data_IF_862534996891
#
_entry.id   IF_862534996891
#
_cell.length_a   1.000
_cell.length_b   1.000
_cell.length_c   1.000
_cell.angle_alpha   90.00
_cell.angle_beta   90.00
_cell.angle_gamma   90.00
#
_symmetry.space_group_name_H-M   'P 1'
#
loop_
_entity.id
_entity.type
_entity.pdbx_description
1 polymer ?
#
# COMPACT_ATOMS: atom_id res chain seq x y z
N UNK A 1 -0.26 9.46 -37.98
CA UNK A 1 -0.17 8.46 -36.88
C UNK A 1 -1.22 8.29 -36.30
N UNK A 2 -1.44 6.41 -36.79
CA UNK A 2 -2.54 6.40 -35.90
C UNK A 2 -1.61 6.58 -34.18
N UNK A 3 -2.71 7.06 -33.28
CA UNK A 3 -2.43 7.48 -31.75
C UNK A 3 -2.30 5.74 -31.23
N UNK A 4 -1.48 4.93 -31.23
CA UNK A 4 -1.35 3.95 -30.41
C UNK A 4 -2.10 4.18 -29.03
N UNK A 5 -3.37 3.03 -29.10
CA UNK A 5 -4.21 3.20 -27.67
C UNK A 5 -3.13 2.67 -26.85
N UNK A 6 -2.81 3.90 -25.73
CA UNK A 6 -2.14 3.60 -24.80
C UNK A 6 -2.86 2.66 -23.78
N UNK A 7 -2.08 1.12 -23.84
CA UNK A 7 -2.52 -0.15 -23.49
C UNK A 7 -2.86 0.06 -21.50
N UNK A 8 -3.79 0.42 -21.08
CA UNK A 8 -3.87 0.25 -19.76
C UNK A 8 -3.47 -0.82 -18.78
N UNK A 9 -2.43 -1.15 -18.10
CA UNK A 9 -2.16 -2.66 -17.98
C UNK A 9 -1.77 -2.44 -16.53
N UNK A 10 -1.93 -3.85 -15.58
CA UNK A 10 -1.98 -3.93 -13.75
C UNK A 10 -1.10 -4.85 -13.81
N UNK A 11 0.03 -5.32 -13.30
CA UNK A 11 0.78 -5.87 -12.59
C UNK A 11 0.96 -6.49 -11.76
N UNK A 12 1.39 -7.90 -11.36
CA UNK A 12 0.92 -7.98 -9.86
C UNK A 12 2.56 -8.62 -9.45
N UNK A 13 3.23 -7.72 -8.09
CA UNK A 13 4.41 -8.95 -8.15
C UNK A 13 4.43 -9.27 -6.48
N UNK A 14 3.54 -9.92 -6.19
CA UNK A 14 3.06 -10.18 -4.78
C UNK A 14 2.81 -9.11 -3.74
N UNK A 15 2.05 -9.54 -2.39
CA UNK A 15 1.94 -8.82 -1.46
C UNK A 15 0.78 -7.91 -1.89
N UNK A 16 0.78 -6.50 -1.66
CA UNK A 16 0.05 -5.36 -1.81
C UNK A 16 0.67 -4.68 -3.53
N UNK A 17 2.23 -5.32 -3.54
CA UNK A 17 2.87 -4.69 -4.78
C UNK A 17 2.12 -4.89 -6.22
N UNK A 18 1.66 -3.95 -6.52
CA UNK A 18 1.14 -3.13 -8.49
C UNK A 18 1.66 -2.67 -9.38
N UNK A 19 2.45 -2.30 -10.28
CA UNK A 19 2.21 -1.64 -11.27
C UNK A 19 1.38 -1.24 -12.16
N UNK A 20 0.45 -0.09 -12.34
CA UNK A 20 -0.54 0.17 -13.26
C UNK A 20 0.49 1.25 -13.90
N UNK A 21 0.22 0.82 -15.21
CA UNK A 21 0.25 1.77 -16.83
C UNK A 21 -1.05 2.08 -17.18
N UNK A 22 -0.44 3.30 -17.07
CA UNK A 22 -1.73 4.20 -18.02
C UNK A 22 -1.85 5.75 -18.02
N UNK A 23 -2.36 6.37 -19.04
CA UNK A 23 -2.58 7.28 -19.79
C UNK A 23 -0.98 8.29 -19.36
N UNK A 24 -0.10 7.39 -19.66
CA UNK A 24 0.98 7.95 -20.23
C UNK A 24 1.95 8.02 -18.85
N UNK A 25 1.53 7.22 -18.02
CA UNK A 25 2.14 6.99 -16.63
C UNK A 25 2.15 5.85 -16.07
N UNK A 26 3.41 5.48 -15.37
CA UNK A 26 3.70 4.55 -15.10
C UNK A 26 3.86 4.44 -13.06
N UNK A 27 2.74 3.96 -12.36
CA UNK A 27 2.63 4.19 -11.11
C UNK A 27 2.47 2.86 -10.51
N UNK A 28 3.50 2.52 -9.39
CA UNK A 28 3.80 1.46 -8.35
C UNK A 28 2.84 2.02 -7.02
N UNK A 29 2.15 0.90 -6.36
CA UNK A 29 1.48 0.56 -5.37
C UNK A 29 1.80 -0.29 -4.33
N UNK A 30 2.69 0.06 -3.41
CA UNK A 30 3.73 -0.22 -2.80
C UNK A 30 4.75 -0.87 -3.23
N UNK A 31 5.80 -1.20 -2.87
CA UNK A 31 6.97 -1.30 -3.67
C UNK A 31 7.63 -2.38 -2.71
N UNK A 32 7.13 -3.59 -2.70
CA UNK A 32 8.52 -4.69 -1.82
C UNK A 32 8.62 -5.73 -3.44
N UNK A 33 9.59 -5.26 -3.84
CA UNK A 33 10.18 -5.63 -4.95
C UNK A 33 11.07 -7.18 -4.41
N UNK A 34 12.55 -6.15 -4.02
CA UNK A 34 13.16 -6.77 -3.30
C UNK A 34 12.82 -7.87 -2.11
N UNK A 35 12.21 -9.12 -2.25
CA UNK A 35 11.67 -9.52 -1.08
C UNK A 35 12.70 -10.66 -0.13
N UNK A 36 12.48 -10.95 0.70
CA UNK A 36 13.54 -11.89 1.97
C UNK A 36 13.67 -13.24 0.46
N UNK A 37 15.10 -13.54 0.98
CA UNK A 37 15.80 -14.98 -0.36
C UNK A 37 15.00 -16.05 -0.46
N UNK A 38 13.61 -15.95 0.97
CA UNK A 38 13.07 -17.67 0.89
C UNK A 38 12.08 -17.33 0.35
N UNK A 39 11.62 -16.05 0.05
CA UNK A 39 10.18 -15.56 -0.95
C UNK A 39 10.23 -15.66 -2.98
N UNK A 40 9.48 -16.01 -3.52
CA UNK A 40 9.69 -15.31 -4.50
C UNK A 40 9.63 -14.71 -5.28
N UNK A 41 10.67 -13.99 -5.77
CA UNK A 41 10.84 -12.57 -6.40
C UNK A 41 10.63 -11.99 -7.79
N UNK A 42 9.99 -11.50 -8.58
CA UNK A 42 9.44 -11.44 -10.03
C UNK A 42 10.08 -10.13 -10.83
N UNK A 43 10.51 -9.15 -9.72
CA UNK A 43 11.87 -8.15 -10.43
C UNK A 43 12.39 -7.59 -9.59
N UNK A 44 13.60 -7.24 -9.81
CA UNK A 44 14.46 -6.31 -8.99
C UNK A 44 14.36 -4.75 -9.15
N UNK A 45 14.54 -3.99 -7.99
CA UNK A 45 14.19 -2.71 -7.97
C UNK A 45 14.94 -1.77 -8.91
N UNK A 46 16.37 -3.06 -9.57
CA UNK A 46 17.50 -2.52 -9.90
C UNK A 46 17.06 -2.48 -11.66
N UNK A 47 16.06 -3.50 -12.29
CA UNK A 47 15.44 -3.60 -13.14
C UNK A 47 14.55 -2.73 -13.57
N UNK A 48 13.82 -1.88 -13.07
CA UNK A 48 12.19 -1.18 -13.20
C UNK A 48 12.88 0.00 -13.40
N UNK A 49 13.32 0.35 -14.86
CA UNK A 49 13.22 1.36 -15.50
C UNK A 49 12.59 2.69 -15.62
N UNK A 50 11.20 2.69 -15.60
CA UNK A 50 10.01 3.85 -15.75
C UNK A 50 9.25 3.31 -13.88
N UNK A 51 9.36 4.42 -13.00
CA UNK A 51 7.70 4.88 -12.63
C UNK A 51 8.06 6.52 -12.20
N UNK A 52 6.74 7.20 -12.55
CA UNK A 52 6.60 8.32 -12.21
C UNK A 52 6.20 8.82 -10.72
N UNK A 53 4.66 7.55 -10.09
CA UNK A 53 4.53 7.88 -8.86
C UNK A 53 4.74 6.30 -8.21
N UNK A 54 4.64 6.66 -7.12
CA UNK A 54 4.52 5.46 -5.95
C UNK A 54 3.70 5.85 -5.07
N UNK A 55 2.31 5.01 -4.92
CA UNK A 55 1.59 5.20 -3.74
C UNK A 55 2.09 4.25 -2.46
N UNK A 56 2.28 4.43 -1.20
CA UNK A 56 2.65 3.48 -0.16
C UNK A 56 0.91 3.49 0.73
N UNK A 57 0.50 2.96 0.88
CA UNK A 57 -0.53 2.32 1.41
C UNK A 57 -0.40 2.56 3.05
N UNK A 58 0.87 2.44 3.65
CA UNK A 58 1.13 2.30 5.02
C UNK A 58 2.70 2.40 5.59
N UNK A 59 3.29 2.46 6.68
CA UNK A 59 4.48 2.40 6.61
C UNK A 59 5.67 1.75 7.30
N UNK A 60 4.71 0.36 7.81
CA UNK A 60 5.27 -0.84 8.15
C UNK A 60 4.82 -2.25 7.71
N UNK A 61 5.51 -3.01 8.42
CA UNK A 61 5.57 -4.75 8.25
C UNK A 61 3.93 -4.59 8.52
N UNK A 62 3.27 -5.75 7.47
CA UNK A 62 2.08 -6.68 8.16
C UNK A 62 2.68 -7.40 9.24
N UNK A 63 1.92 -7.78 10.25
CA UNK A 63 2.44 -8.92 11.24
C UNK A 63 2.48 -10.18 11.03
N UNK A 64 3.32 -11.39 11.80
CA UNK A 64 3.59 -12.76 11.55
C UNK A 64 2.66 -13.63 10.60
N UNK A 65 1.66 -13.43 10.00
CA UNK A 65 1.15 -14.26 9.24
C UNK A 65 0.70 -14.28 7.80
N UNK A 66 1.15 -12.77 7.56
CA UNK A 66 0.98 -13.08 6.21
C UNK A 66 2.48 -11.63 6.05
N UNK A 67 3.45 -11.56 5.96
CA UNK A 67 4.56 -10.69 5.71
C UNK A 67 4.54 -10.25 4.53
N UNK A 68 3.95 -8.72 4.85
CA UNK A 68 3.79 -8.00 3.70
C UNK A 68 4.46 -6.71 3.74
N UNK A 69 4.84 -6.33 3.50
CA UNK A 69 5.84 -5.36 2.95
C UNK A 69 5.59 -3.76 2.17
N UNK A 70 4.99 -2.31 2.57
CA UNK A 70 4.66 -1.58 1.78
C UNK A 70 5.57 -0.47 1.26
N UNK A 71 6.22 0.18 2.30
CA UNK A 71 7.32 0.75 1.92
C UNK A 71 9.07 0.09 1.93
N UNK A 72 9.63 -0.77 2.11
CA UNK A 72 11.04 -1.16 1.70
C UNK A 72 10.97 -0.87 0.00
N UNK A 73 12.47 -0.55 -0.26
CA UNK A 73 12.62 -0.05 -1.56
C UNK A 73 11.76 1.43 -2.38
N UNK A 74 11.03 2.12 -1.77
CA UNK A 74 10.84 2.97 -2.44
C UNK A 74 11.57 4.35 -2.42
N UNK A 75 12.16 4.37 -1.32
CA UNK A 75 13.18 5.10 -1.61
C UNK A 75 14.52 4.95 -3.09
N UNK A 76 14.72 3.31 -2.82
CA UNK A 76 15.55 3.03 -4.18
C UNK A 76 14.99 3.30 -5.32
N UNK A 77 13.91 3.09 -5.57
CA UNK A 77 12.86 3.48 -6.53
C UNK A 77 13.08 5.07 -6.95
N UNK A 78 12.58 5.65 -5.85
CA UNK A 78 12.18 7.20 -6.56
C UNK A 78 13.73 7.82 -6.87
N UNK A 79 14.48 7.39 -5.99
CA UNK A 79 15.95 8.38 -6.27
C UNK A 79 16.37 7.24 -7.52
N UNK A 80 15.99 6.21 -8.09
CA UNK A 80 16.73 6.08 -9.37
C UNK A 80 15.44 6.23 -11.23
N UNK A 81 13.97 6.63 -10.48
CA UNK A 81 13.20 6.90 -11.33
C UNK A 81 13.08 8.21 -11.49
N UNK A 82 13.13 8.90 -10.48
CA UNK A 82 12.80 10.22 -10.36
C UNK A 82 10.98 10.26 -9.76
N UNK A 83 10.34 9.25 -9.87
CA UNK A 83 9.41 9.13 -9.22
C UNK A 83 8.90 10.01 -7.85
N UNK A 84 7.62 10.53 -8.16
CA UNK A 84 6.91 11.31 -6.68
C UNK A 84 6.40 9.85 -5.93
N UNK A 85 6.62 10.61 -4.48
CA UNK A 85 5.81 9.13 -3.51
C UNK A 85 4.78 10.02 -3.11
N UNK A 86 3.57 9.33 -2.65
CA UNK A 86 2.29 9.42 -2.22
C UNK A 86 2.28 8.94 -1.05
N UNK A 87 2.20 9.38 0.42
CA UNK A 87 2.07 8.51 1.19
C UNK A 87 1.87 9.20 2.75
N UNK A 88 1.64 8.58 3.72
CA UNK A 88 1.11 9.36 5.39
C UNK A 88 2.23 9.70 5.98
N UNK A 89 2.74 10.71 6.71
CA UNK A 89 3.14 11.47 7.03
C UNK A 89 4.58 10.42 8.29
N UNK A 90 4.69 9.47 8.62
CA UNK A 90 5.42 8.59 8.77
C UNK A 90 5.94 7.80 8.18
N UNK A 91 5.94 7.42 6.57
CA UNK A 91 6.45 6.76 5.47
C UNK A 91 6.90 7.48 5.60
N UNK A 92 6.78 9.09 5.08
CA UNK A 92 7.32 9.98 4.27
C UNK A 92 8.71 10.71 4.88
N UNK A 93 8.70 10.44 6.38
CA UNK A 93 9.63 11.23 7.33
C UNK A 93 11.13 10.29 7.41
N UNK A 94 10.39 8.62 6.71
CA UNK A 94 11.27 7.55 7.25
C UNK A 94 12.14 7.73 5.73
N UNK A 95 11.33 8.00 4.36
CA UNK A 95 11.68 8.27 3.25
C UNK A 95 12.66 9.52 3.01
N UNK A 96 12.24 11.01 3.66
CA UNK A 96 13.00 12.18 3.83
C UNK A 96 14.32 11.57 4.03
N UNK A 97 14.58 10.59 5.78
CA UNK A 97 15.65 10.34 6.33
C UNK A 97 16.86 9.35 5.83
N UNK A 98 15.77 8.90 4.21
CA UNK A 98 16.67 7.27 3.62
C UNK A 98 17.24 8.75 2.25
N UNK A 99 16.90 9.63 2.53
CA UNK A 99 17.53 10.50 1.39
C UNK A 99 16.96 11.34 0.11
N UNK A 100 15.54 10.53 0.17
CA UNK A 100 14.28 10.84 -0.95
C UNK A 100 14.69 12.45 -1.23
N UNK A 101 15.07 12.68 -2.53
CA UNK A 101 14.21 14.26 -2.26
C UNK A 101 12.99 15.02 -2.10
N UNK A 102 13.04 16.30 -0.84
CA UNK A 102 11.57 16.96 -0.75
C UNK A 102 10.56 17.57 -1.88
N UNK A 103 11.01 17.14 -3.38
CA UNK A 103 10.52 17.52 -4.35
C UNK A 103 9.77 16.35 -4.88
N UNK A 104 10.12 14.95 -4.51
CA UNK A 104 9.76 13.55 -4.49
C UNK A 104 8.78 13.59 -3.64
N UNK A 105 8.44 13.94 -2.51
CA UNK A 105 7.43 13.58 -1.65
C UNK A 105 6.47 14.35 -1.28
N UNK A 106 5.55 13.24 -1.46
CA UNK A 106 3.79 14.08 -1.17
C UNK A 106 3.49 13.61 -0.03
N UNK A 107 3.04 14.59 1.36
CA UNK A 107 2.45 13.80 2.11
C UNK A 107 1.17 14.12 1.69
N UNK A 108 0.53 13.11 2.73
CA UNK A 108 -1.15 12.53 2.50
C UNK A 108 -1.91 12.36 4.02
N UNK A 109 -2.95 12.52 3.84
CA UNK A 109 -3.47 12.04 5.45
C UNK A 109 -5.06 10.95 4.99
N UNK A 110 -5.62 11.31 3.96
CA UNK A 110 -6.53 10.83 3.86
C UNK A 110 -7.51 12.19 3.48
N UNK A 111 -8.18 12.40 2.04
CA UNK A 111 -9.04 13.51 1.41
C UNK A 111 -8.48 14.52 0.70
N UNK A 112 -7.36 13.89 0.28
CA UNK A 112 -6.83 14.71 -1.11
C UNK A 112 -7.14 14.28 -2.66
N UNK A 113 -7.29 15.22 -3.09
CA UNK A 113 -7.35 14.77 -4.60
C UNK A 113 -6.19 15.11 -5.13
N UNK A 114 -5.60 14.32 -5.57
CA UNK A 114 -4.00 14.49 -6.43
C UNK A 114 -4.25 14.35 -7.67
N UNK A 115 -3.67 15.23 -8.72
CA UNK A 115 -3.69 15.06 -9.91
C UNK A 115 -2.30 14.82 -10.22
N UNK A 116 -2.17 13.77 -11.10
CA UNK A 116 -1.37 13.13 -11.22
C UNK A 116 -0.72 13.45 -13.08
N UNK A 117 0.42 14.39 -12.92
CA UNK A 117 0.96 14.51 -14.37
C UNK A 117 1.94 13.73 -15.42
N UNK A 118 1.82 13.62 -16.39
CA UNK A 118 3.20 13.44 -17.00
C UNK A 118 4.30 13.71 -17.03
N UNK A 119 5.54 13.29 -17.15
CA UNK A 119 6.56 14.10 -17.27
C UNK A 119 7.20 15.37 -18.17
N UNK A 120 6.44 14.86 -19.31
CA UNK A 120 6.11 16.04 -20.52
C UNK A 120 5.26 17.34 -20.06
N UNK A 121 4.03 17.05 -19.12
CA UNK A 121 3.40 18.10 -18.75
C UNK A 121 4.24 18.68 -17.58
N UNK A 122 4.99 18.30 -16.68
CA UNK A 122 5.79 18.92 -15.75
C UNK A 122 6.67 19.47 -16.30
N UNK A 123 7.65 19.25 -17.31
CA UNK A 123 8.66 19.63 -18.16
C UNK A 123 7.71 21.05 -18.74
N UNK A 124 6.83 20.76 -19.20
CA UNK A 124 5.88 21.97 -19.44
C UNK A 124 5.58 23.11 -18.77
N UNK A 125 5.19 22.84 -17.56
CA UNK A 125 4.63 23.49 -16.66
C UNK A 125 6.29 24.34 -16.26
N UNK A 126 7.03 23.61 -16.15
CA UNK A 126 8.93 23.98 -15.36
C UNK A 126 9.13 25.34 -16.55
N UNK A 127 8.70 25.39 -17.80
CA UNK A 127 9.12 26.22 -18.72
C UNK A 127 8.13 26.91 -19.13
N UNK A 128 6.85 27.50 -18.45
CA UNK A 128 5.79 28.23 -18.61
C UNK A 128 5.32 28.07 -19.82
N UNK A 129 4.90 26.84 -20.29
CA UNK A 129 4.51 26.39 -21.76
C UNK A 129 2.86 25.58 -21.64
N UNK A 130 2.78 25.61 -20.17
CA UNK A 130 1.08 25.12 -20.00
C UNK A 130 0.78 26.06 -18.84
N UNK A 131 -0.38 26.27 -18.81
CA UNK A 131 -1.87 26.71 -17.80
C UNK A 131 -1.19 26.11 -16.80
N UNK A 132 -1.07 27.20 -15.13
CA UNK A 132 -0.39 26.72 -13.78
C UNK A 132 -0.91 26.85 -13.05
N UNK A 133 -1.23 26.29 -11.92
CA UNK A 133 -2.03 26.16 -11.04
C UNK A 133 -1.62 27.57 -10.11
N UNK A 134 -2.85 28.38 -10.00
CA UNK A 134 -2.64 29.60 -9.12
C UNK A 134 -1.48 29.48 -7.70
N UNK A 135 -0.69 29.57 -6.91
CA UNK A 135 -0.16 29.22 -5.75
C UNK A 135 0.33 30.83 -5.15
N UNK A 136 0.87 30.73 -3.73
CA UNK A 136 1.58 31.47 -3.36
C UNK A 136 3.69 32.45 -4.19
N UNK A 137 3.52 33.10 -3.75
CA UNK A 137 4.45 33.73 -4.15
C UNK A 137 5.94 32.81 -3.79
N UNK A 138 6.83 33.10 -4.96
CA UNK A 138 7.67 31.66 -4.91
C UNK A 138 7.96 30.32 -4.81
N UNK A 139 6.12 29.83 -4.65
CA UNK A 139 5.95 28.35 -4.90
C UNK A 139 6.57 28.18 -6.44
N UNK A 140 7.29 26.37 -6.26
CA UNK A 140 7.27 26.03 -7.88
C UNK A 140 5.84 26.23 -8.67
N UNK A 141 6.76 26.20 -9.87
CA UNK A 141 5.54 25.94 -10.95
C UNK A 141 5.33 24.80 -11.15
N UNK A 142 3.70 24.71 -10.62
CA UNK A 142 2.94 23.12 -11.11
C UNK A 142 1.81 23.37 -11.94
N UNK A 143 1.65 22.18 -12.54
CA UNK A 143 0.90 21.95 -13.91
C UNK A 143 -0.39 22.27 -13.38
N UNK A 144 -1.61 22.91 -14.18
CA UNK A 144 -3.20 23.36 -13.86
C UNK A 144 -3.44 22.10 -13.53
N UNK A 145 -4.94 21.58 -12.46
CA UNK A 145 -5.84 20.37 -12.16
C UNK A 145 -5.90 19.73 -13.56
N UNK A 146 -6.51 20.74 -14.56
CA UNK A 146 -7.35 20.73 -15.97
C UNK A 146 -6.29 19.51 -17.01
N UNK A 147 -5.09 18.99 -16.90
CA UNK A 147 -3.70 18.68 -17.64
C UNK A 147 -3.76 17.29 -16.95
N UNK A 148 -4.04 17.21 -16.14
CA UNK A 148 -3.81 15.91 -14.99
C UNK A 148 -4.47 14.48 -15.67
N UNK A 149 -3.47 13.29 -16.13
CA UNK A 149 -3.71 11.98 -16.46
C UNK A 149 -4.68 11.44 -16.05
N UNK A 150 -4.34 11.52 -14.33
CA UNK A 150 -5.11 10.45 -13.63
C UNK A 150 -5.32 11.36 -12.52
N UNK A 151 -6.43 11.13 -11.62
CA UNK A 151 -6.70 12.28 -10.42
C UNK A 151 -6.67 10.73 -9.30
N UNK A 152 -5.65 10.72 -8.28
CA UNK A 152 -5.75 10.11 -7.14
C UNK A 152 -6.52 10.39 -5.96
N UNK A 153 -7.97 10.10 -5.85
CA UNK A 153 -8.58 10.35 -4.69
C UNK A 153 -8.08 9.17 -3.16
N UNK A 154 -7.50 9.98 -2.80
CA UNK A 154 -6.79 9.44 -1.44
C UNK A 154 -8.33 9.77 0.03
N UNK A 155 -7.59 8.41 0.95
CA UNK A 155 -8.92 7.99 1.63
C UNK A 155 -8.19 7.44 2.79
N UNK A 156 -8.56 8.25 4.26
CA UNK A 156 -7.94 7.25 5.11
C UNK A 156 -9.00 5.93 5.02
N UNK A 157 -7.73 4.76 5.75
CA UNK A 157 -8.33 3.66 5.68
C UNK A 157 -8.23 2.76 6.64
N UNK A 158 -8.31 1.13 7.27
CA UNK A 158 -8.15 0.90 7.97
C UNK A 158 -7.12 -0.41 7.57
N UNK A 159 -6.14 -0.83 8.94
CA UNK A 159 -5.46 -2.56 8.76
C UNK A 159 -6.53 -3.10 9.15
N UNK A 160 -6.37 -4.49 8.74
CA UNK A 160 -7.14 -5.72 9.26
C UNK A 160 -6.56 -5.79 10.90
N UNK A 161 -7.20 -6.30 11.41
CA UNK A 161 -6.93 -6.89 12.47
C UNK A 161 -7.10 -8.85 12.81
N UNK A 162 -6.21 -8.87 13.97
CA UNK A 162 -5.12 -10.40 13.80
C UNK A 162 -6.35 -11.16 14.63
N UNK A 163 -6.77 -12.04 13.72
CA UNK A 163 -7.62 -13.46 14.63
C UNK A 163 -7.02 -14.49 15.66
N UNK A 164 -7.68 -14.54 16.20
CA UNK A 164 -7.20 -14.94 17.81
C UNK A 164 -6.14 -14.54 18.62
N UNK A 165 -5.54 -15.07 19.72
CA UNK A 165 -4.60 -15.14 20.56
C UNK A 165 -3.15 -14.97 20.21
N UNK A 166 -2.71 -14.44 20.85
CA UNK A 166 -0.66 -14.80 20.70
C UNK A 166 -0.48 -15.68 19.84
N UNK A 167 -0.75 -16.79 19.98
CA UNK A 167 -0.15 -18.54 19.47
C UNK A 167 -1.30 -18.61 18.27
N UNK A 168 -1.90 -17.87 17.72
CA UNK A 168 -2.71 -17.84 16.72
C UNK A 168 -1.80 -18.04 15.71
N UNK A 169 -1.56 -19.01 14.78
CA UNK A 169 -0.57 -18.91 13.70
C UNK A 169 -0.98 -20.26 13.02
N UNK A 170 -2.28 -20.23 12.24
CA UNK A 170 -2.37 -21.16 11.28
C UNK A 170 -1.62 -21.37 10.05
N UNK A 171 -1.29 -22.46 9.40
CA UNK A 171 -0.62 -23.05 8.31
C UNK A 171 -1.31 -22.22 7.16
N UNK A 172 -2.80 -21.97 7.04
CA UNK A 172 -3.71 -21.51 5.99
C UNK A 172 -4.67 -20.41 6.94
N UNK A 173 -4.77 -19.33 6.46
CA UNK A 173 -5.92 -18.05 6.48
C UNK A 173 -6.87 -18.33 5.47
N UNK A 174 -8.21 -19.73 6.16
CA UNK A 174 -9.47 -19.49 5.85
C UNK A 174 -10.21 -18.59 5.88
N UNK A 175 -10.68 -18.00 4.71
CA UNK A 175 -11.29 -16.25 4.45
C UNK A 175 -12.44 -16.94 4.71
N UNK A 176 -13.08 -18.18 5.19
CA UNK A 176 -14.58 -18.28 5.41
C UNK A 176 -14.67 -18.98 6.89
N UNK A 177 -13.44 -18.82 7.61
CA UNK A 177 -13.64 -18.77 9.56
C UNK A 177 -14.04 -17.73 9.45
N UNK A 178 -15.15 -17.58 10.87
CA UNK A 178 -15.87 -16.78 11.37
C UNK A 178 -15.09 -16.65 12.53
N UNK A 179 -15.10 -15.49 12.84
CA UNK A 179 -14.24 -14.58 14.05
C UNK A 179 -15.60 -14.10 14.91
N UNK A 180 -15.89 -14.03 16.06
CA UNK A 180 -17.08 -13.46 16.41
C UNK A 180 -16.23 -12.61 17.96
N UNK A 181 -16.93 -11.24 18.54
CA UNK A 181 -16.82 -11.08 19.70
C UNK A 181 -15.23 -10.11 19.41
N UNK A 182 -14.77 -9.44 20.43
CA UNK A 182 -13.25 -8.66 20.37
C UNK A 182 -12.36 -9.15 21.54
N UNK A 183 -11.01 -9.28 21.69
CA UNK A 183 -10.38 -9.91 22.67
C UNK A 183 -10.27 -9.07 23.63
N UNK A 184 -10.69 -7.96 23.78
CA UNK A 184 -11.06 -6.74 24.57
C UNK A 184 -11.84 -5.09 24.02
N UNK A 185 -12.75 -4.42 24.87
CA UNK A 185 -13.07 -3.63 23.98
C UNK A 185 -12.42 -2.55 23.53
N UNK A 186 -10.97 -2.01 23.74
CA UNK A 186 -10.03 -1.47 23.08
C UNK A 186 -9.53 -2.34 21.72
N UNK A 187 -9.69 -3.51 21.31
CA UNK A 187 -8.47 -4.14 20.61
C UNK A 187 -8.87 -2.79 19.19
N UNK A 188 -7.70 -2.59 18.68
CA UNK A 188 -7.60 -1.56 17.38
C UNK A 188 -5.84 -1.46 16.92
N UNK A 189 -6.26 -0.59 16.03
CA UNK A 189 -4.83 -0.46 15.06
C UNK A 189 -3.46 -0.39 16.02
N UNK A 190 -3.66 0.18 17.36
CA UNK A 190 -2.45 0.30 18.13
C UNK A 190 -2.17 -1.18 19.02
N UNK A 191 -2.85 -2.24 18.98
CA UNK A 191 -2.38 -3.43 18.77
C UNK A 191 -1.48 -3.80 18.17
N UNK A 192 -1.92 -3.61 16.90
CA UNK A 192 -0.94 -3.87 15.24
C UNK A 192 0.26 -3.53 15.99
N UNK A 193 0.31 -2.22 15.88
CA UNK A 193 1.15 -1.46 16.03
C UNK A 193 2.60 -1.99 17.06
N UNK A 194 1.64 -2.83 18.35
CA UNK A 194 2.22 -2.95 19.54
C UNK A 194 3.00 -4.57 18.95
N UNK A 195 2.79 -5.23 18.57
CA UNK A 195 2.71 -6.52 18.49
C UNK A 195 3.83 -5.85 16.96
N UNK A 196 4.24 -5.26 16.06
CA UNK A 196 5.43 -5.11 15.60
C UNK A 196 6.21 -5.16 15.85
N UNK A 197 6.01 -3.36 17.18
CA UNK A 197 7.29 -3.00 17.64
C UNK A 197 7.39 -4.24 19.10
N UNK A 198 7.06 -5.05 19.54
CA UNK A 198 7.48 -5.44 20.81
C UNK A 198 7.35 -7.30 20.06
N UNK A 199 6.95 -7.29 19.55
CA UNK A 199 6.42 -8.71 18.38
C UNK A 199 7.38 -8.78 17.48
N UNK A 200 6.90 -8.99 16.50
CA UNK A 200 8.33 -8.68 15.13
C UNK A 200 9.32 -8.93 15.15
N UNK A 201 9.68 -7.41 15.31
CA UNK A 201 10.74 -6.24 15.60
C UNK A 201 11.50 -6.74 16.69
N UNK A 202 11.27 -7.92 17.31
CA UNK A 202 12.02 -8.43 18.70
C UNK A 202 11.94 -9.87 18.70
N UNK A 203 11.61 -10.81 17.44
CA UNK A 203 11.75 -11.99 17.39
C UNK A 203 12.76 -12.35 17.24
N UNK A 204 14.18 -12.24 17.04
CA UNK A 204 15.52 -12.34 17.47
C UNK A 204 15.90 -12.39 18.29
N UNK A 205 15.60 -11.52 19.12
CA UNK A 205 15.46 -11.77 20.79
C UNK A 205 14.48 -12.90 21.64
N UNK A 206 13.81 -12.84 21.04
CA UNK A 206 12.87 -13.86 21.63
C UNK A 206 12.90 -15.66 20.88
N UNK A 207 13.58 -15.74 19.87
CA UNK A 207 12.94 -16.89 19.75
C UNK A 207 14.75 -18.00 19.55
N UNK A 208 14.92 -18.80 20.28
CA UNK A 208 16.14 -19.50 20.22
C UNK A 208 16.39 -19.75 18.71
N UNK A 209 17.41 -19.71 18.54
CA UNK A 209 18.64 -19.70 17.06
C UNK A 209 18.40 -21.20 16.43
N UNK A 210 18.11 -22.28 17.56
CA UNK A 210 17.96 -23.76 17.44
C UNK A 210 16.45 -24.04 16.75
N UNK A 211 15.30 -22.75 16.64
CA UNK A 211 14.05 -23.37 16.19
C UNK A 211 13.91 -21.98 15.25
N UNK A 212 14.98 -21.31 14.75
CA UNK A 212 14.90 -20.21 13.41
C UNK A 212 14.68 -21.65 12.37
N UNK A 213 13.65 -21.25 11.51
CA UNK A 213 13.91 -22.22 10.38
C UNK A 213 14.67 -21.11 9.17
N UNK A 214 14.90 -21.77 7.69
CA UNK A 214 15.47 -20.93 7.04
C UNK A 214 14.79 -19.92 6.33
N UNK A 215 13.79 -19.89 6.43
CA UNK A 215 12.34 -18.21 6.60
C UNK A 215 12.50 -17.63 7.09
N UNK A 216 12.45 -17.95 8.76
CA UNK A 216 12.66 -17.33 9.61
C UNK A 216 14.16 -16.56 9.90
N UNK A 217 14.93 -17.61 9.40
CA UNK A 217 16.70 -16.35 9.06
C UNK A 217 16.87 -15.54 7.99
N UNK A 218 16.12 -15.88 6.83
CA UNK A 218 15.72 -15.32 5.47
C UNK A 218 15.20 -13.87 6.05
N UNK A 219 14.05 -14.29 6.89
CA UNK A 219 13.47 -12.87 7.14
C UNK A 219 13.61 -11.90 8.25
N UNK A 220 14.59 -12.69 9.61
CA UNK A 220 15.25 -11.68 10.56
C UNK A 220 16.48 -10.98 9.85
N UNK A 221 16.79 -11.33 8.83
CA UNK A 221 18.25 -10.83 7.75
C UNK A 221 17.40 -9.76 7.35
N UNK A 222 16.39 -10.02 6.82
CA UNK A 222 15.95 -8.50 6.02
C UNK A 222 15.44 -7.74 6.89
N UNK A 223 14.87 -7.94 8.08
CA UNK A 223 14.18 -6.55 8.58
C UNK A 223 15.34 -6.02 9.82
N UNK A 224 16.42 -6.92 9.78
CA UNK A 224 17.85 -5.96 10.52
C UNK A 224 18.60 -5.42 9.83
N UNK A 225 18.85 -5.17 8.17
CA UNK A 225 19.01 -4.68 7.50
C UNK A 225 18.43 -2.89 7.56
N UNK A 226 18.27 -2.48 8.27
CA UNK A 226 17.44 -0.97 8.34
C UNK A 226 17.70 0.10 7.41
N UNK A 227 19.28 0.12 7.10
CA UNK A 227 19.66 0.66 6.18
C UNK A 227 19.32 0.25 4.48
N UNK A 228 19.16 -0.76 3.95
CA UNK A 228 18.28 -1.17 2.73
C UNK A 228 16.99 -1.23 2.97
N UNK A 229 16.65 -1.55 3.94
CA UNK A 229 14.67 -1.48 4.23
C UNK A 229 14.46 -0.72 5.54
N UNK A 230 13.88 0.36 4.55
CA UNK A 230 13.27 1.10 5.46
C UNK A 230 12.25 0.99 5.94
N UNK A 231 11.44 1.36 7.23
CA UNK A 231 10.38 0.90 7.46
C UNK A 231 10.28 0.94 9.03
N UNK A 232 8.82 1.35 9.47
CA UNK A 232 8.67 1.74 10.96
C UNK A 232 7.71 0.52 11.23
N UNK A 233 8.00 0.82 12.88
CA UNK A 233 6.96 -0.32 13.57
C UNK A 233 5.31 0.12 13.83
N UNK A 234 5.38 1.21 13.35
CA UNK A 234 3.76 2.32 13.75
C UNK A 234 3.73 2.58 11.86
N UNK A 235 2.56 2.26 11.63
CA UNK A 235 1.42 2.03 10.35
C UNK A 235 1.15 3.43 9.40
N UNK A 236 1.60 4.75 10.55
CA UNK A 236 1.34 6.15 10.41
C UNK A 236 -0.41 6.37 9.80
N UNK A 237 -1.15 5.32 9.68
CA UNK A 237 -2.26 5.49 9.52
C UNK A 237 -2.74 4.55 7.78
N UNK A 238 -3.40 3.75 7.61
CA UNK A 238 -3.74 3.20 6.42
C UNK A 238 -4.06 3.97 5.67
N UNK A 239 -3.74 4.05 4.20
CA UNK A 239 -4.22 4.80 3.40
C UNK A 239 -4.78 3.60 2.11
N UNK A 240 -5.97 3.97 1.32
CA UNK A 240 -7.14 3.42 0.27
C UNK A 240 -6.78 4.67 -1.13
N UNK A 241 -6.59 4.22 -2.07
CA UNK A 241 -6.47 4.93 -3.63
C UNK A 241 -7.50 4.79 -4.12
N UNK A 242 -8.34 5.56 -4.54
CA UNK A 242 -9.28 5.13 -5.76
C UNK A 242 -8.83 6.34 -6.96
N UNK A 243 -8.15 6.07 -7.72
CA UNK A 243 -7.43 6.24 -9.11
C UNK A 243 -9.12 6.87 -10.21
N UNK A 244 -9.14 8.15 -10.46
CA UNK A 244 -10.02 8.26 -11.18
C UNK A 244 -9.25 8.49 -12.80
N UNK A 245 -9.57 7.30 -13.41
CA UNK A 245 -8.91 7.26 -15.06
C UNK A 245 -10.02 8.16 -16.12
N UNK A 246 -10.01 9.07 -16.23
CA UNK A 246 -10.79 9.93 -17.06
C UNK A 246 -12.42 9.81 -16.50
N UNK A 247 -13.41 9.21 -16.80
CA UNK A 247 -14.73 8.55 -16.01
C UNK A 247 -14.74 7.29 -14.86
N UNK A 248 -13.61 6.93 -15.35
CA UNK A 248 -13.68 5.40 -14.93
C UNK A 248 -12.76 5.80 -13.15
N UNK A 249 -13.25 4.55 -12.58
CA UNK A 249 -12.45 4.36 -10.98
C UNK A 249 -11.67 3.14 -11.06
N UNK A 250 -10.54 3.14 -10.53
CA UNK A 250 -9.95 1.87 -9.90
C UNK A 250 -9.21 2.65 -8.68
N UNK A 251 -9.83 0.91 -7.64
CA UNK A 251 -9.85 1.26 -6.38
C UNK A 251 -8.69 0.57 -6.00
N UNK A 252 -7.84 0.98 -5.06
CA UNK A 252 -6.21 -0.40 -4.26
C UNK A 252 -6.86 -0.08 -2.92
N UNK A 253 -6.90 -1.00 -1.81
CA UNK A 253 -7.15 -1.08 -0.67
C UNK A 253 -6.05 -2.20 -0.35
N UNK A 254 -5.06 -1.58 0.30
CA UNK A 254 -3.95 -2.96 0.64
C UNK A 254 -4.58 -3.79 1.74
N UNK A 255 -5.29 -3.74 2.72
CA UNK A 255 -5.66 -4.67 3.97
C UNK A 255 -7.69 -4.61 3.57
N UNK A 256 -7.84 -5.64 4.57
CA UNK A 256 -9.24 -5.85 4.83
C UNK A 256 -9.51 -4.83 6.13
N UNK A 257 -9.92 -3.62 6.09
CA UNK A 257 -10.68 -2.74 6.59
C UNK A 257 -10.68 -1.39 6.45
N UNK A 258 -11.89 -1.12 6.52
CA UNK A 258 -12.73 0.03 6.12
C UNK A 258 -13.57 0.82 7.11
N UNK A 259 -14.03 2.25 6.93
CA UNK A 259 -14.41 3.08 6.57
C UNK A 259 -16.29 2.77 6.17
N UNK A 260 -17.33 2.41 6.27
CA UNK A 260 -18.20 1.79 5.63
C UNK A 260 -18.79 3.31 4.96
N UNK A 261 -18.94 4.47 5.53
CA UNK A 261 -19.36 5.75 5.37
C UNK A 261 -18.56 6.02 3.88
N UNK A 262 -17.10 6.15 4.16
CA UNK A 262 -16.07 6.49 2.81
C UNK A 262 -16.38 5.08 2.16
N UNK A 263 -16.61 4.14 1.92
CA UNK A 263 -16.36 3.06 1.03
C UNK A 263 -18.09 3.02 -0.04
N UNK A 264 -19.00 3.62 0.93
CA UNK A 264 -20.31 4.21 0.07
C UNK A 264 -20.55 5.45 -0.50
N UNK A 265 -19.15 6.21 -0.28
CA UNK A 265 -18.98 7.66 -1.09
C UNK A 265 -18.63 8.11 -1.71
N UNK A 266 -17.30 6.61 -1.98
CA UNK A 266 -16.25 7.33 -3.28
C UNK A 266 -16.96 6.78 -4.59
N UNK A 267 -16.58 8.04 -5.06
CA UNK A 267 -17.11 8.54 -6.77
C UNK A 267 -15.46 8.60 -7.59
N UNK A 268 -15.15 8.63 -8.76
CA UNK A 268 -16.29 7.82 -9.05
C UNK A 268 -16.36 6.19 -8.79
N UNK A 269 -17.34 6.11 -8.57
CA UNK A 269 -17.37 4.28 -8.33
C UNK A 269 -16.38 3.26 -8.99
N UNK A 270 -15.85 2.40 -8.28
CA UNK A 270 -14.73 1.93 -8.85
C UNK A 270 -15.01 0.21 -10.40
N UNK A 271 -14.41 0.42 -11.24
CA UNK A 271 -14.86 -0.93 -12.07
C UNK A 271 -13.93 -1.58 -11.77
N UNK A 272 -12.82 -1.34 -10.90
CA UNK A 272 -12.22 -2.27 -10.61
C UNK A 272 -11.23 -2.14 -9.96
N UNK A 273 -11.94 -3.28 -8.86
CA UNK A 273 -11.03 -3.11 -7.24
C UNK A 273 -10.05 -4.14 -6.83
N UNK A 274 -8.65 -3.83 -6.41
CA UNK A 274 -7.95 -4.12 -5.77
C UNK A 274 -8.16 -4.49 -4.22
N UNK A 275 -8.13 -5.37 -3.88
CA UNK A 275 -8.65 -5.73 -2.26
C UNK A 275 -7.81 -6.50 -1.57
N UNK A 276 -6.99 -5.96 -0.23
CA UNK A 276 -6.45 -6.72 0.47
C UNK A 276 -7.33 -8.52 1.23
N UNK A 277 -7.44 -9.09 1.19
CA UNK A 277 -7.91 -10.49 2.33
C UNK A 277 -7.19 -10.95 3.31
N UNK A 278 -6.48 -10.46 4.12
CA UNK A 278 -5.54 -11.44 4.90
C UNK A 278 -6.32 -10.98 6.39
N UNK A 279 -6.46 -11.34 6.87
CA UNK A 279 -6.53 -11.39 9.12
C UNK A 279 -7.86 -11.28 9.20
N UNK A 280 -8.73 -10.68 10.71
CA UNK A 280 -9.78 -10.16 10.14
C UNK A 280 -10.23 -8.73 9.94
N UNK A 281 -11.77 -8.49 9.72
CA UNK A 281 -11.76 -7.66 9.21
C UNK A 281 -11.95 -6.54 10.31
N UNK A 282 -11.55 -5.21 9.60
CA UNK A 282 -11.76 -3.86 10.41
C UNK A 282 -12.81 -3.06 10.21
N UNK A 283 -13.87 -2.89 10.73
CA UNK A 283 -15.09 -2.09 10.22
C UNK A 283 -15.10 -0.98 11.16
N UNK A 284 -15.19 0.35 10.46
CA UNK A 284 -15.29 1.31 11.41
C UNK A 284 -14.54 1.75 12.97
N UNK A 285 -12.71 1.05 12.53
CA UNK A 285 -11.97 0.90 13.80
C UNK A 285 -12.81 -0.32 14.84
N UNK A 286 -13.53 -1.24 14.40
CA UNK A 286 -13.84 -2.38 15.86
C UNK A 286 -13.73 -3.76 14.80
N UNK A 287 -13.30 -4.40 15.30
CA UNK A 287 -13.74 -5.96 14.74
C UNK A 287 -14.63 -6.70 14.48
N UNK A 288 -14.38 -6.93 12.81
CA UNK A 288 -15.94 -7.41 12.47
C UNK A 288 -16.15 -9.21 13.11
N UNK A 289 -18.01 -9.24 13.10
CA UNK A 289 -18.34 -10.33 13.53
C UNK A 289 -18.70 -11.07 12.29
N UNK A 290 -17.73 -11.92 11.95
CA UNK A 290 -17.87 -13.04 10.74
C UNK A 290 -16.66 -13.15 10.06
N UNK A 291 -16.71 -13.47 8.90
CA UNK A 291 -15.48 -14.20 7.63
C UNK A 291 -15.07 -12.83 7.41
N UNK A 292 -13.88 -13.10 7.11
CA UNK A 292 -13.25 -12.29 5.84
C UNK A 292 -13.72 -11.92 4.28
N UNK A 293 -14.11 -13.58 3.93
CA UNK A 293 -15.32 -13.51 3.11
C UNK A 293 -16.33 -12.65 3.15
N UNK A 294 -16.79 -12.86 4.02
CA UNK A 294 -18.37 -12.18 4.46
C UNK A 294 -18.23 -10.43 4.11
N UNK A 295 -17.40 -9.87 5.00
CA UNK A 295 -16.81 -8.98 4.84
C UNK A 295 -16.41 -7.93 3.72
N UNK A 296 -15.82 -8.73 2.83
CA UNK A 296 -15.20 -9.04 1.60
C UNK A 296 -16.21 -8.77 0.38
N UNK A 297 -17.24 -9.27 0.58
CA UNK A 297 -18.56 -9.06 -0.08
C UNK A 297 -19.50 -8.09 0.30
N UNK A 298 -19.07 -7.38 1.46
CA UNK A 298 -20.00 -6.30 2.05
C UNK A 298 -19.38 -5.04 0.96
N UNK A 299 -17.94 -4.81 0.85
CA UNK A 299 -17.13 -3.96 0.38
C UNK A 299 -17.42 -3.89 -0.84
N UNK A 300 -17.25 -4.79 -1.15
CA UNK A 300 -17.64 -4.77 -3.24
C UNK A 300 -19.54 -4.46 -2.65
N UNK A 301 -20.33 -4.70 -2.21
CA UNK A 301 -21.62 -3.76 -1.99
C UNK A 301 -21.64 -2.73 -1.75
N UNK A 302 -20.79 -1.72 -1.19
CA UNK A 302 -20.59 -0.37 -1.13
C UNK A 302 -19.99 0.37 -1.83
N UNK A 303 -19.25 -0.57 -2.68
CA UNK A 303 -18.49 0.02 -3.92
C UNK A 303 -19.62 -0.21 -5.35
N UNK A 304 -20.79 -0.77 -5.20
CA UNK A 304 -21.54 -0.93 -6.49
C UNK A 304 -21.26 -1.80 -6.88
N UNK A 305 -20.53 -2.69 -6.68
CA UNK A 305 -20.50 -4.18 -7.83
C UNK A 305 -19.11 -3.96 -8.80
N UNK A 306 -18.09 -3.37 -8.36
CA UNK A 306 -16.84 -3.47 -9.32
C UNK A 306 -16.76 -4.75 -10.44
N UNK A 307 -16.85 -4.22 -11.50
CA UNK A 307 -16.59 -5.48 -12.93
C UNK A 307 -15.68 -6.06 -12.23
N UNK A 308 -14.95 -5.81 -11.97
CA UNK A 308 -13.38 -6.87 -11.81
C UNK A 308 -12.95 -6.36 -10.20
N UNK A 309 -12.92 -7.82 -9.90
CA UNK A 309 -11.90 -7.56 -8.22
C UNK A 309 -11.15 -8.40 -8.18
N UNK A 310 -9.57 -7.66 -7.86
CA UNK A 310 -8.43 -8.63 -7.69
C UNK A 310 -8.04 -9.12 -6.27
N UNK A 311 -8.00 -10.09 -5.71
CA UNK A 311 -7.45 -9.93 -4.68
C UNK A 311 -6.05 -9.64 -4.66
N UNK A 312 -5.48 -9.49 -3.32
CA UNK A 312 -4.25 -9.27 -3.02
C UNK A 312 -4.16 -9.72 -1.69
N UNK A 313 -2.69 -10.18 -1.06
CA UNK A 313 -2.33 -10.51 0.35
C UNK A 313 -2.23 -11.99 0.34
N UNK A 314 -2.47 -12.80 -0.93
CA UNK A 314 -2.54 -14.24 -0.54
C UNK A 314 -1.47 -15.24 -0.84
N UNK A 315 -0.34 -14.32 -0.86
CA UNK A 315 1.11 -15.19 -0.90
C UNK A 315 1.88 -16.05 -0.28
N UNK A 316 2.21 -16.94 -0.35
CA UNK A 316 2.63 -17.57 0.82
C UNK A 316 4.02 -17.03 1.77
N UNK A 317 3.64 -17.42 3.47
CA UNK A 317 4.27 -16.75 4.19
C UNK A 317 6.11 -17.42 4.06
N UNK A 318 7.02 -16.62 4.35
CA UNK A 318 8.05 -16.52 4.79
C UNK A 318 8.61 -17.21 6.07
N UNK A 319 7.89 -17.25 7.14
CA UNK A 319 7.76 -17.64 8.51
C UNK A 319 7.07 -18.89 8.73
N UNK A 320 7.18 -20.33 8.86
CA UNK A 320 5.94 -21.11 8.48
C UNK A 320 6.41 -21.56 9.78
N UNK A 321 6.68 -21.52 10.90
CA UNK A 321 6.56 -21.63 11.88
C UNK A 321 6.90 -20.79 13.29
N UNK A 322 6.17 -20.24 14.20
CA UNK A 322 6.41 -19.55 15.20
C UNK A 322 6.12 -20.12 16.55
#
# INVERSE_FOLDING_TARGET
>A
MASQEETTTLEWFGATTFRLKTRGLTIFLDTWLDRPTALPSYISIADVREADYIFISHAHFDQYLTLLLSLPGADRLALQTGAIIVANCEAINLLAAAGVPEDQLLRVSGGERVPLFTKNTIQQAKSGKCPLRPGPPGAPPTPHPSLAAVIAHIWPSLHCLMPGGPDFHPEEIDSGEVFTGEAHPCLCTVDINRGMKYGLFKLNDSVPQEKMDAGMTSFLNYIADRQKNVMSHHDGGQLMVNFQIGEKGLLWSSHLGAYEGIMKSIEPKPEVAILGIAGRANLNGRPWDGSAAQFALREIQWLRHPTTVIWCLHDERCVQNL
#
